data_IF_843333002118
#
_entry.id   IF_843333002118
#
_cell.length_a   1.000
_cell.length_b   1.000
_cell.length_c   1.000
_cell.angle_alpha   90.00
_cell.angle_beta   90.00
_cell.angle_gamma   90.00
#
_symmetry.space_group_name_H-M   'P 1'
#
loop_
_entity.id
_entity.type
_entity.pdbx_description
1 polymer ?
#
# COMPACT_ATOMS: atom_id res chain seq x y z
N UNK A 1 -14.66 -27.65 -12.25
CA UNK A 1 -14.33 -28.08 -11.04
C UNK A 1 -13.96 -27.14 -10.55
N UNK A 2 -13.03 -25.98 -11.18
CA UNK A 2 -12.92 -25.07 -10.83
C UNK A 2 -13.96 -23.38 -10.33
N UNK A 3 -15.18 -23.60 -11.26
CA UNK A 3 -15.82 -22.32 -11.59
C UNK A 3 -17.46 -23.24 -11.02
N UNK A 4 -16.86 -24.31 -10.29
CA UNK A 4 -18.36 -25.12 -9.64
C UNK A 4 -19.06 -23.96 -8.90
N UNK A 5 -18.52 -23.04 -8.53
CA UNK A 5 -19.03 -21.62 -7.52
C UNK A 5 -20.01 -21.35 -8.55
N UNK A 6 -19.75 -21.09 -9.70
CA UNK A 6 -20.69 -19.94 -10.80
C UNK A 6 -21.22 -20.53 -11.65
N UNK A 7 -20.65 -21.69 -12.02
CA UNK A 7 -21.37 -22.18 -13.11
C UNK A 7 -22.80 -22.63 -14.14
N UNK A 8 -23.50 -22.49 -12.79
CA UNK A 8 -25.20 -23.19 -13.09
C UNK A 8 -25.88 -21.46 -12.78
N UNK A 9 -25.51 -20.94 -12.66
CA UNK A 9 -26.10 -19.46 -12.85
C UNK A 9 -25.73 -18.26 -13.53
N UNK A 10 -24.35 -18.29 -13.67
CA UNK A 10 -23.57 -17.49 -14.05
C UNK A 10 -24.29 -16.37 -15.75
N UNK A 11 -24.60 -17.16 -16.29
CA UNK A 11 -25.49 -16.86 -17.67
C UNK A 11 -27.23 -16.58 -17.63
N UNK A 12 -27.55 -16.97 -16.29
CA UNK A 12 -29.16 -16.32 -15.61
C UNK A 12 -29.38 -15.20 -16.31
N UNK A 13 -30.32 -14.54 -16.47
CA UNK A 13 -30.85 -12.54 -16.52
C UNK A 13 -30.62 -12.30 -15.43
N UNK A 14 -31.16 -13.13 -14.12
CA UNK A 14 -31.15 -12.76 -12.73
C UNK A 14 -30.34 -14.05 -11.88
N UNK A 15 -29.15 -14.14 -11.85
CA UNK A 15 -28.71 -15.19 -11.34
C UNK A 15 -28.85 -14.74 -9.48
N UNK A 16 -29.12 -16.26 -8.68
CA UNK A 16 -29.48 -16.41 -7.62
C UNK A 16 -30.64 -15.79 -6.85
N UNK A 17 -31.91 -15.41 -7.25
CA UNK A 17 -32.67 -14.42 -7.17
C UNK A 17 -33.45 -14.62 -6.27
N UNK A 18 -33.50 -16.16 -6.15
CA UNK A 18 -34.41 -17.02 -5.27
C UNK A 18 -33.78 -17.30 -3.72
N UNK A 19 -32.56 -16.91 -3.94
CA UNK A 19 -31.50 -18.10 -2.99
C UNK A 19 -31.30 -16.49 -1.80
N UNK A 20 -30.30 -16.81 -0.58
CA UNK A 20 -30.27 -16.29 0.30
C UNK A 20 -29.12 -15.57 -0.02
N UNK A 21 -28.51 -15.42 -1.26
CA UNK A 21 -27.17 -14.41 -1.78
C UNK A 21 -27.62 -13.15 -1.90
N UNK A 22 -29.04 -12.96 -2.52
CA UNK A 22 -29.82 -11.87 -2.58
C UNK A 22 -31.08 -11.48 -1.96
N UNK A 23 -31.48 -9.93 -1.66
CA UNK A 23 -32.80 -9.69 -1.13
C UNK A 23 -34.15 -10.16 -1.39
N UNK A 24 -34.20 -11.17 -2.74
CA UNK A 24 -35.27 -12.00 -3.52
C UNK A 24 -35.83 -10.62 -4.80
N UNK A 25 -36.80 -10.58 -5.05
CA UNK A 25 -37.21 -10.62 -6.21
C UNK A 25 -36.44 -9.06 -6.73
N UNK A 26 -36.71 -8.05 -5.65
CA UNK A 26 -36.06 -6.64 -5.79
C UNK A 26 -34.92 -6.27 -6.64
N UNK A 27 -34.03 -7.20 -6.14
CA UNK A 27 -32.88 -7.93 -6.52
C UNK A 27 -32.02 -6.64 -6.38
N UNK A 28 -31.71 -5.87 -5.76
CA UNK A 28 -30.90 -4.50 -5.10
C UNK A 28 -29.78 -4.79 -3.86
N UNK A 29 -29.47 -6.05 -3.64
CA UNK A 29 -28.51 -6.36 -2.69
C UNK A 29 -28.23 -7.67 -2.56
N UNK A 30 -27.04 -7.84 -2.49
CA UNK A 30 -26.21 -8.84 -2.77
C UNK A 30 -25.07 -9.04 -1.34
N UNK A 31 -25.02 -10.51 -1.43
CA UNK A 31 -23.88 -10.69 -0.05
C UNK A 31 -23.68 -11.82 -0.44
N UNK A 32 -22.51 -12.32 -1.20
CA UNK A 32 -21.94 -13.34 -1.84
C UNK A 32 -20.47 -14.15 -1.03
N UNK A 33 -20.42 -15.10 -0.82
CA UNK A 33 -19.18 -16.26 -0.12
C UNK A 33 -18.03 -15.88 -0.73
N UNK A 34 -17.46 -16.54 -0.32
CA UNK A 34 -15.85 -16.05 -0.39
C UNK A 34 -15.01 -16.66 -1.66
N UNK A 35 -15.84 -17.82 -1.79
CA UNK A 35 -15.46 -19.08 -3.44
C UNK A 35 -16.41 -18.60 -4.46
N UNK A 36 -17.46 -17.68 -4.12
CA UNK A 36 -18.01 -17.09 -5.36
C UNK A 36 -17.34 -15.87 -5.51
N UNK A 37 -17.25 -14.55 -4.86
CA UNK A 37 -16.09 -13.77 -5.45
C UNK A 37 -14.76 -14.20 -6.18
N UNK A 38 -14.09 -15.35 -5.32
CA UNK A 38 -13.02 -15.63 -5.79
C UNK A 38 -12.97 -16.07 -7.48
N UNK A 39 -14.33 -16.79 -8.17
CA UNK A 39 -14.16 -17.36 -8.94
C UNK A 39 -14.62 -16.15 -10.23
N UNK A 40 -16.05 -15.24 -9.53
CA UNK A 40 -16.04 -13.86 -10.50
C UNK A 40 -14.75 -13.31 -10.45
N UNK A 41 -13.75 -12.85 -9.51
CA UNK A 41 -12.59 -11.83 -9.92
C UNK A 41 -11.64 -12.57 -10.67
N UNK A 42 -11.70 -13.95 -10.91
CA UNK A 42 -10.30 -14.54 -11.17
C UNK A 42 -11.26 -14.66 -13.24
N UNK A 43 -12.33 -14.76 -13.25
CA UNK A 43 -12.92 -15.08 -14.32
C UNK A 43 -12.99 -13.12 -15.26
N UNK A 44 -13.07 -12.40 -14.29
CA UNK A 44 -13.28 -10.59 -14.54
C UNK A 44 -11.78 -10.27 -14.80
N UNK A 45 -10.58 -11.04 -14.25
CA UNK A 45 -9.32 -10.72 -14.44
C UNK A 45 -8.93 -10.08 -15.86
N UNK A 46 -9.38 -10.13 -17.31
CA UNK A 46 -9.48 -9.93 -18.56
C UNK A 46 -9.34 -8.31 -18.45
N UNK A 47 -10.39 -7.96 -17.33
CA UNK A 47 -11.09 -6.60 -17.68
C UNK A 47 -10.68 -5.53 -16.56
N UNK A 48 -9.70 -6.10 -15.65
CA UNK A 48 -9.20 -5.67 -14.10
C UNK A 48 -8.25 -4.86 -14.42
N UNK A 49 -8.25 -4.14 -13.58
CA UNK A 49 -6.12 -3.77 -13.53
C UNK A 49 -5.95 -3.84 -12.81
N UNK A 50 -4.69 -4.38 -13.12
CA UNK A 50 -3.51 -4.60 -11.83
C UNK A 50 -3.11 -3.80 -10.92
N UNK A 51 -3.46 -3.18 -10.96
CA UNK A 51 -2.80 -1.57 -10.37
C UNK A 51 -3.13 -1.27 -8.65
N UNK A 52 -3.02 -1.88 -8.33
CA UNK A 52 -2.72 -1.83 -6.63
C UNK A 52 -2.97 -0.80 -5.53
N UNK A 53 -1.23 0.03 -6.33
CA UNK A 53 -1.15 1.04 -5.52
C UNK A 53 -1.27 2.51 -5.85
N UNK A 54 -2.59 3.04 -5.31
CA UNK A 54 -2.96 4.46 -5.43
C UNK A 54 -1.63 5.40 -6.53
N UNK A 55 -0.49 5.43 -5.77
CA UNK A 55 0.47 6.26 -6.29
C UNK A 55 0.67 6.48 -7.64
N UNK A 56 0.12 5.33 -8.29
CA UNK A 56 0.12 5.15 -9.91
C UNK A 56 -0.45 6.20 -10.68
N UNK A 57 -1.14 7.08 -9.82
CA UNK A 57 -2.45 7.66 -10.40
C UNK A 57 -1.78 9.19 -10.44
N UNK A 58 -0.66 9.45 -9.22
CA UNK A 58 -0.01 10.75 -9.21
C UNK A 58 0.29 11.79 -9.91
N UNK A 59 -0.53 12.99 -9.80
CA UNK A 59 -0.82 13.99 -11.12
C UNK A 59 -2.19 13.59 -11.99
N UNK A 60 -2.17 12.59 -11.80
CA UNK A 60 -3.11 11.69 -12.81
C UNK A 60 -5.04 11.35 -12.12
N UNK A 61 -5.06 12.12 -11.07
CA UNK A 61 -6.24 12.00 -10.01
C UNK A 61 -7.11 13.47 -10.57
N UNK A 62 -7.95 13.56 -9.90
CA UNK A 62 -9.33 14.30 -10.02
C UNK A 62 -8.57 15.55 -9.37
N UNK A 63 -7.76 15.73 -8.22
CA UNK A 63 -7.22 17.37 -8.10
C UNK A 63 -6.44 17.91 -8.69
N UNK A 64 -5.58 17.11 -9.22
CA UNK A 64 -4.47 17.48 -10.67
C UNK A 64 -5.35 18.04 -11.70
N UNK A 65 -6.17 17.28 -11.82
CA UNK A 65 -7.09 17.99 -13.03
C UNK A 65 -7.32 19.34 -12.63
N UNK A 66 -8.23 19.42 -11.67
CA UNK A 66 -8.93 20.33 -10.78
C UNK A 66 -8.05 21.57 -11.08
N UNK A 67 -6.58 20.95 -10.91
CA UNK A 67 -5.49 22.28 -10.48
C UNK A 67 -5.19 22.40 -12.10
N UNK A 68 -4.88 21.87 -12.81
CA UNK A 68 -4.53 21.66 -14.18
C UNK A 68 -5.62 22.93 -15.04
N UNK A 69 -6.73 22.39 -14.59
CA UNK A 69 -8.24 23.40 -15.34
C UNK A 69 -7.87 25.08 -15.03
N UNK A 70 -7.53 25.22 -13.90
CA UNK A 70 -7.53 26.40 -12.92
C UNK A 70 -6.66 26.92 -13.40
N UNK A 71 -5.39 25.91 -13.54
CA UNK A 71 -4.20 27.37 -14.43
C UNK A 71 -4.12 27.18 -15.66
N UNK A 72 -5.19 27.07 -15.99
CA UNK A 72 -5.03 26.76 -18.10
C UNK A 72 -3.56 25.82 -18.07
N UNK A 73 -3.20 24.86 -17.85
CA UNK A 73 -2.07 23.90 -18.01
C UNK A 73 -2.37 22.67 -18.50
N UNK A 74 -1.64 21.93 -19.42
CA UNK A 74 -1.98 20.96 -19.29
C UNK A 74 -0.40 19.60 -19.15
N UNK A 75 -0.77 18.59 -18.32
CA UNK A 75 0.02 17.49 -17.56
C UNK A 75 0.48 16.41 -19.04
N UNK A 76 1.01 15.57 -19.52
CA UNK A 76 1.33 15.06 -21.05
C UNK A 76 0.14 13.86 -20.95
N UNK A 77 -0.38 13.38 -21.38
CA UNK A 77 -0.73 12.78 -21.62
C UNK A 77 -3.23 12.79 -20.84
N UNK A 78 -2.75 13.80 -19.35
CA UNK A 78 -3.95 14.80 -19.33
C UNK A 78 -4.91 15.25 -20.59
N UNK A 79 -5.75 15.66 -19.61
CA UNK A 79 -7.04 16.73 -20.81
C UNK A 79 -7.09 18.36 -20.70
N UNK A 80 -7.20 18.64 -22.10
CA UNK A 80 -6.86 20.00 -21.86
C UNK A 80 -8.21 21.11 -21.73
N UNK A 81 -8.28 21.91 -21.31
CA UNK A 81 -9.61 23.23 -20.95
C UNK A 81 -9.06 24.24 -21.53
N UNK A 82 -10.78 25.11 -21.56
CA UNK A 82 -10.59 26.22 -21.61
C UNK A 82 -10.00 26.95 -20.29
N UNK A 83 -9.57 28.13 -20.31
CA UNK A 83 -8.57 29.14 -19.21
C UNK A 83 -9.75 29.72 -18.70
N UNK A 84 -10.09 28.96 -17.32
CA UNK A 84 -11.01 29.69 -16.41
C UNK A 84 -10.90 31.00 -15.84
N UNK A 85 -9.89 31.93 -15.80
CA UNK A 85 -9.35 33.34 -15.92
C UNK A 85 -8.49 33.51 -17.28
N UNK A 86 -9.73 34.50 -17.73
CA UNK A 86 -8.93 34.82 -18.81
C UNK A 86 -8.42 36.57 -18.58
N UNK A 87 -8.50 36.99 -17.74
CA UNK A 87 -8.16 38.43 -16.76
C UNK A 87 -6.77 39.14 -16.55
N UNK A 88 -5.41 37.85 -16.89
CA UNK A 88 -4.25 37.85 -16.94
C UNK A 88 -3.46 37.90 -18.12
N UNK A 89 -3.21 39.45 -18.21
CA UNK A 89 -2.49 39.78 -19.24
C UNK A 89 -1.02 39.39 -19.50
N UNK A 90 -0.69 38.40 -20.02
CA UNK A 90 0.69 38.01 -19.95
C UNK A 90 1.70 38.66 -20.18
N UNK A 91 1.35 39.60 -20.65
CA UNK A 91 3.18 41.11 -20.80
C UNK A 91 3.41 41.88 -19.45
N UNK A 92 2.31 41.79 -18.57
CA UNK A 92 2.59 42.68 -16.85
C UNK A 92 3.28 41.13 -15.92
N UNK A 93 3.02 40.39 -16.56
CA UNK A 93 3.98 39.07 -15.49
C UNK A 93 5.31 39.15 -15.85
N UNK A 94 5.81 39.36 -17.47
CA UNK A 94 6.92 39.12 -17.54
C UNK A 94 8.26 40.53 -17.28
N UNK A 95 7.56 41.33 -17.46
CA UNK A 95 8.31 42.60 -17.20
C UNK A 95 7.93 43.24 -15.72
N UNK A 96 8.39 42.13 -14.88
CA UNK A 96 8.68 43.15 -13.35
C UNK A 96 9.83 42.62 -13.00
N UNK A 97 9.93 43.74 -11.71
CA UNK A 97 11.35 43.76 -11.19
C UNK A 97 11.89 42.92 -10.64
N UNK A 98 11.25 41.68 -10.40
CA UNK A 98 11.27 39.92 -9.92
C UNK A 98 11.49 39.48 -10.61
N UNK A 99 11.44 38.90 -12.09
CA UNK A 99 11.31 38.18 -13.06
C UNK A 99 12.70 38.87 -14.34
N UNK A 100 13.44 39.94 -13.43
CA UNK A 100 14.32 40.40 -14.59
C UNK A 100 15.68 39.30 -14.68
N UNK A 101 15.80 38.79 -15.54
CA UNK A 101 16.70 37.65 -16.22
C UNK A 101 18.22 37.54 -15.78
N UNK A 102 19.08 38.91 -15.26
CA UNK A 102 20.04 39.26 -14.87
C UNK A 102 19.86 38.34 -13.10
N UNK A 103 19.31 38.33 -12.54
CA UNK A 103 18.80 37.76 -11.23
C UNK A 103 18.49 36.46 -11.15
N UNK A 104 18.06 36.40 -12.20
CA UNK A 104 17.53 34.88 -12.07
C UNK A 104 17.99 33.66 -12.16
N UNK A 105 18.68 32.51 -11.49
CA UNK A 105 19.72 31.46 -11.58
C UNK A 105 19.09 30.50 -12.19
N UNK A 106 19.14 30.45 -13.41
CA UNK A 106 18.10 28.85 -14.40
C UNK A 106 19.14 27.68 -14.33
N UNK A 107 18.87 26.86 -13.24
CA UNK A 107 19.62 25.51 -13.06
C UNK A 107 19.19 24.40 -13.90
N UNK A 108 17.48 24.34 -13.46
CA UNK A 108 16.55 23.49 -14.42
C UNK A 108 15.10 24.25 -14.85
N UNK A 109 15.20 23.95 -16.14
CA UNK A 109 13.30 24.15 -16.38
C UNK A 109 12.48 24.28 -15.62
N UNK A 110 11.60 24.87 -15.13
CA UNK A 110 10.68 24.39 -14.43
C UNK A 110 9.48 23.72 -15.21
N UNK A 111 8.53 22.46 -15.27
CA UNK A 111 7.83 21.89 -15.78
C UNK A 111 6.86 21.95 -15.20
N UNK A 112 5.84 21.67 -16.63
CA UNK A 112 4.11 21.83 -15.94
C UNK A 112 3.97 20.90 -14.65
N UNK A 113 4.30 19.83 -14.88
CA UNK A 113 4.55 18.81 -13.64
C UNK A 113 4.60 20.03 -12.22
N UNK A 114 5.88 19.95 -11.97
CA UNK A 114 6.20 21.33 -10.60
C UNK A 114 5.13 22.22 -10.44
N UNK A 115 4.68 22.85 -11.31
CA UNK A 115 3.26 23.69 -11.16
C UNK A 115 1.86 23.30 -11.01
N UNK A 116 1.66 21.96 -11.42
CA UNK A 116 0.45 21.46 -10.76
C UNK A 116 0.79 20.17 -9.38
N UNK A 117 2.15 19.91 -9.19
CA UNK A 117 2.46 19.59 -8.14
C UNK A 117 2.39 20.53 -6.93
N UNK A 118 2.97 21.43 -6.86
CA UNK A 118 2.67 22.31 -5.94
C UNK A 118 2.28 23.63 -6.29
N UNK A 119 1.10 24.08 -6.42
CA UNK A 119 0.62 24.89 -7.24
C UNK A 119 0.54 26.25 -6.68
N UNK A 120 1.16 26.29 -5.34
CA UNK A 120 1.50 28.05 -4.26
C UNK A 120 2.53 28.06 -4.43
N UNK A 121 3.69 27.30 -5.19
CA UNK A 121 5.36 27.82 -5.10
C UNK A 121 5.35 28.21 -6.21
N UNK A 122 4.75 27.41 -7.19
CA UNK A 122 5.87 27.70 -8.86
C UNK A 122 4.43 28.72 -9.54
N UNK A 123 3.40 28.89 -9.01
CA UNK A 123 2.58 30.21 -10.19
C UNK A 123 2.35 31.40 -9.63
N UNK A 124 1.68 32.07 -9.83
CA UNK A 124 1.44 33.12 -9.52
C UNK A 124 0.05 33.42 -9.33
N UNK A 125 -0.35 33.90 -8.82
CA UNK A 125 -2.18 33.64 -8.24
C UNK A 125 -2.38 32.95 -8.54
N UNK A 126 -2.23 31.23 -7.67
CA UNK A 126 -3.16 30.48 -7.53
C UNK A 126 -4.40 30.27 -7.15
N UNK A 127 -5.39 30.18 -8.52
CA UNK A 127 -7.05 30.71 -7.76
C UNK A 127 -7.98 29.44 -8.04
N UNK A 128 -8.33 29.47 -7.20
CA UNK A 128 -9.45 27.46 -7.45
C UNK A 128 -8.23 26.22 -7.54
N UNK A 129 -7.28 26.67 -7.05
CA UNK A 129 -6.43 25.03 -7.11
C UNK A 129 -6.75 24.62 -5.79
N UNK A 130 -6.09 23.05 -6.42
CA UNK A 130 -6.63 21.81 -5.26
C UNK A 130 -5.11 21.18 -5.00
N UNK A 131 -4.97 20.74 -3.60
CA UNK A 131 -4.07 19.92 -3.14
C UNK A 131 -4.38 18.80 -3.71
N UNK A 132 -3.56 18.28 -4.06
CA UNK A 132 -3.56 16.34 -4.82
C UNK A 132 -3.20 15.86 -3.16
N UNK A 133 -2.97 14.55 -3.16
CA UNK A 133 -2.56 13.72 -2.00
C UNK A 133 -1.21 13.87 -2.74
N UNK A 134 0.21 14.01 -2.24
CA UNK A 134 1.30 13.78 -2.45
C UNK A 134 2.04 12.55 -2.43
N UNK A 135 1.36 11.68 -1.46
CA UNK A 135 1.44 10.23 -1.37
C UNK A 135 1.11 9.40 -0.95
N UNK A 136 1.15 8.07 -0.71
CA UNK A 136 0.72 7.03 -0.27
C UNK A 136 2.00 6.01 0.02
N UNK A 137 1.59 5.63 1.42
CA UNK A 137 2.29 4.33 1.32
C UNK A 137 2.23 3.00 0.58
N UNK A 138 3.64 2.86 -0.14
CA UNK A 138 3.61 2.02 -1.11
C UNK A 138 3.19 0.44 -0.64
N UNK A 139 2.17 -0.38 -1.87
CA UNK A 139 1.65 -1.26 -1.69
C UNK A 139 2.76 -2.74 -2.00
N UNK A 140 2.60 -3.23 -1.15
CA UNK A 140 3.89 -4.34 -1.34
C UNK A 140 3.26 -5.53 -1.05
N UNK A 141 2.75 -5.57 -2.08
CA UNK A 141 1.33 -7.40 -2.41
C UNK A 141 2.60 -7.81 -3.56
N UNK A 142 2.68 -9.21 -3.19
CA UNK A 142 3.06 -9.97 -4.10
C UNK A 142 1.97 -11.00 -4.75
N UNK A 143 1.13 -11.55 -5.55
CA UNK A 143 0.44 -11.75 -6.34
C UNK A 143 1.24 -13.24 -6.01
N UNK A 144 0.45 -14.39 -5.57
CA UNK A 144 0.73 -16.00 -5.69
C UNK A 144 0.07 -16.16 -7.25
N UNK A 145 0.69 -17.06 -7.99
CA UNK A 145 0.15 -17.40 -9.52
C UNK A 145 -0.09 -18.60 -9.76
N UNK A 146 0.66 -19.33 -8.56
CA UNK A 146 0.90 -20.97 -8.47
C UNK A 146 0.01 -21.26 -7.37
N UNK A 147 -1.31 -22.01 -7.27
CA UNK A 147 -2.12 -22.40 -6.31
C UNK A 147 -1.32 -23.76 -5.69
N UNK A 148 -0.34 -24.12 -6.19
CA UNK A 148 0.56 -25.21 -5.54
C UNK A 148 1.26 -25.01 -4.34
N UNK A 149 1.66 -23.63 -4.23
CA UNK A 149 2.38 -22.94 -3.23
C UNK A 149 1.25 -22.56 -1.76
N UNK A 150 1.79 -22.90 -0.74
CA UNK A 150 0.99 -22.39 0.53
C UNK A 150 0.44 -20.69 0.54
N UNK A 151 -0.12 -20.82 1.44
CA UNK A 151 -1.03 -19.63 1.20
C UNK A 151 0.48 -18.18 2.08
N UNK A 152 0.82 -19.05 2.76
CA UNK A 152 2.09 -18.30 3.42
C UNK A 152 3.53 -18.49 2.98
N UNK A 153 4.44 -18.23 2.34
CA UNK A 153 5.90 -18.61 2.06
C UNK A 153 6.39 -17.30 1.43
N UNK A 154 7.58 -17.72 1.60
CA UNK A 154 8.42 -16.30 1.32
C UNK A 154 9.39 -16.49 -0.13
N UNK A 155 8.41 -15.47 -0.61
CA UNK A 155 8.47 -15.12 -2.01
C UNK A 155 10.09 -15.08 -2.82
N UNK A 156 10.43 -15.39 -3.75
CA UNK A 156 11.86 -15.57 -4.78
C UNK A 156 11.91 -13.86 -4.69
N UNK A 157 10.75 -12.83 -5.04
CA UNK A 157 10.51 -11.51 -5.47
C UNK A 157 11.50 -10.85 -4.00
N UNK A 158 11.41 -11.19 -2.83
CA UNK A 158 11.68 -10.54 -1.68
C UNK A 158 12.70 -10.67 -1.38
N UNK A 159 13.75 -9.76 -0.43
CA UNK A 159 15.15 -9.55 -0.39
C UNK A 159 15.45 -10.56 0.85
N UNK A 160 15.97 -11.67 0.98
CA UNK A 160 16.39 -12.31 2.12
C UNK A 160 17.14 -11.68 3.18
N UNK A 161 16.08 -11.94 4.05
CA UNK A 161 16.38 -11.43 5.40
C UNK A 161 18.06 -11.83 5.44
N UNK A 162 19.15 -10.97 5.43
CA UNK A 162 20.35 -11.24 6.25
C UNK A 162 20.52 -11.39 7.52
N UNK A 163 20.63 -11.92 8.33
CA UNK A 163 20.82 -11.83 10.18
C UNK A 163 22.28 -11.24 9.55
N UNK A 164 22.84 -10.19 9.84
CA UNK A 164 23.47 -9.06 10.14
C UNK A 164 23.31 -9.17 11.63
N UNK A 165 24.40 -10.03 12.41
CA UNK A 165 24.77 -10.07 14.08
C UNK A 165 24.08 -9.14 14.51
N UNK A 166 23.02 -9.44 15.59
CA UNK A 166 22.66 -8.84 16.38
C UNK A 166 23.65 -9.42 17.49
N UNK A 167 24.40 -8.01 17.52
CA UNK A 167 24.62 -7.28 19.19
C UNK A 167 23.82 -7.79 19.76
N UNK A 168 23.39 -8.72 20.25
CA UNK A 168 22.51 -8.67 21.61
C UNK A 168 22.48 -7.59 22.44
N UNK A 169 21.82 -7.29 23.24
CA UNK A 169 21.74 -6.38 24.64
C UNK A 169 22.93 -7.20 25.39
N UNK A 170 23.25 -8.33 25.66
CA UNK A 170 23.73 -9.15 25.44
C UNK A 170 25.34 -8.97 25.49
N UNK A 171 25.85 -8.90 24.60
CA UNK A 171 26.98 -8.45 23.68
C UNK A 171 27.74 -7.05 24.18
N UNK A 172 26.74 -6.52 24.26
CA UNK A 172 26.96 -4.63 24.31
C UNK A 172 27.13 -4.95 26.21
N UNK A 173 26.52 -5.87 26.89
CA UNK A 173 26.36 -5.48 28.44
C UNK A 173 27.88 -6.50 28.78
N UNK A 174 28.43 -7.32 28.02
CA UNK A 174 29.92 -7.96 28.26
C UNK A 174 30.72 -6.94 28.28
N UNK A 175 30.99 -6.23 26.90
CA UNK A 175 31.95 -5.50 27.03
C UNK A 175 32.10 -3.80 28.19
N UNK A 176 31.26 -3.73 28.55
CA UNK A 176 30.69 -2.87 29.87
C UNK A 176 32.06 -3.52 30.86
N UNK A 177 31.83 -4.67 31.22
CA UNK A 177 32.31 -5.53 32.15
C UNK A 177 33.69 -5.37 31.92
N UNK A 178 34.43 -5.51 30.69
CA UNK A 178 35.90 -5.84 30.71
C UNK A 178 36.75 -4.11 30.58
N UNK A 179 35.98 -3.27 30.36
CA UNK A 179 36.53 -1.95 31.14
C UNK A 179 36.80 -1.09 31.83
N UNK A 180 35.99 -1.71 32.95
CA UNK A 180 35.78 -1.26 34.27
C UNK A 180 36.80 -2.53 34.91
N UNK A 181 38.16 -2.74 34.87
CA UNK A 181 38.83 -3.38 35.57
C UNK A 181 38.68 -2.93 37.12
N UNK A 182 38.09 -3.96 38.25
CA UNK A 182 38.05 -3.86 39.64
C UNK A 182 38.08 -5.37 39.86
N UNK A 183 39.42 -5.59 40.71
CA UNK A 183 39.71 -7.12 41.20
C UNK A 183 39.02 -7.17 42.57
N UNK A 184 38.32 -8.35 42.80
CA UNK A 184 37.35 -8.45 43.65
C UNK A 184 36.83 -10.22 43.53
N UNK A 185 37.60 -11.10 44.49
CA UNK A 185 37.18 -12.22 44.47
C UNK A 185 35.52 -12.33 44.85
N UNK A 186 34.41 -12.96 45.02
CA UNK A 186 33.44 -13.30 45.53
C UNK A 186 32.51 -14.42 44.70
N UNK A 187 32.12 -14.75 45.18
CA UNK A 187 30.99 -16.20 44.28
C UNK A 187 30.15 -15.48 43.77
N UNK A 188 29.32 -16.18 42.87
CA UNK A 188 27.99 -16.51 42.25
C UNK A 188 27.82 -15.09 41.37
N UNK A 189 27.31 -14.94 40.02
CA UNK A 189 26.06 -16.20 39.74
C UNK A 189 26.56 -15.64 37.83
N UNK A 190 26.20 -17.39 37.37
CA UNK A 190 26.43 -17.26 36.18
C UNK A 190 25.44 -16.60 35.69
N UNK A 191 24.77 -15.24 35.27
CA UNK A 191 24.50 -14.63 34.31
C UNK A 191 24.03 -15.30 32.88
N UNK A 192 23.77 -16.48 32.69
CA UNK A 192 23.15 -17.17 31.90
C UNK A 192 21.70 -16.44 31.24
N UNK A 193 21.88 -15.72 30.22
CA UNK A 193 21.21 -15.50 28.86
C UNK A 193 21.01 -16.65 28.10
N UNK A 194 22.38 -17.94 28.45
CA UNK A 194 21.87 -19.16 28.24
C UNK A 194 21.12 -19.90 29.40
N UNK A 195 19.69 -20.26 28.99
CA UNK A 195 19.16 -21.79 29.17
C UNK A 195 19.20 -21.86 31.00
N UNK A 196 19.19 -20.73 32.16
CA UNK A 196 19.54 -21.37 33.03
C UNK A 196 18.01 -20.57 34.12
N UNK A 197 17.05 -20.57 33.57
CA UNK A 197 15.70 -20.08 34.16
C UNK A 197 15.94 -21.03 35.24
N UNK A 198 15.46 -20.88 36.34
CA UNK A 198 15.46 -21.66 37.76
C UNK A 198 13.85 -22.41 37.54
N UNK A 199 14.06 -23.67 37.50
CA UNK A 199 12.53 -24.98 37.99
C UNK A 199 11.65 -24.54 37.83
N UNK A 200 11.53 -23.36 38.64
CA UNK A 200 10.26 -22.55 39.67
C UNK A 200 9.36 -21.69 38.61
N UNK A 201 9.59 -21.61 36.97
CA UNK A 201 8.58 -21.02 36.58
C UNK A 201 7.92 -21.61 35.67
N UNK A 202 6.85 -22.45 35.97
CA UNK A 202 6.47 -23.38 34.27
C UNK A 202 4.88 -22.75 34.56
N UNK A 203 4.91 -22.69 32.94
CA UNK A 203 3.22 -22.34 32.51
C UNK A 203 2.28 -23.62 32.69
N UNK A 204 0.86 -23.17 33.14
CA UNK A 204 0.24 -23.96 33.75
C UNK A 204 -0.07 -24.93 33.01
N UNK A 205 -0.36 -26.31 32.96
CA UNK A 205 -0.89 -27.66 32.18
C UNK A 205 -1.96 -27.41 30.73
N UNK A 206 -2.82 -26.19 31.15
CA UNK A 206 -3.77 -25.81 30.05
C UNK A 206 -3.01 -24.10 29.00
N UNK A 207 -2.03 -24.67 29.75
CA UNK A 207 -1.68 -22.87 28.73
C UNK A 207 -1.21 -23.53 27.20
N UNK A 208 -1.83 -22.99 26.49
CA UNK A 208 -1.29 -23.48 25.43
C UNK A 208 -1.91 -21.84 24.60
N UNK A 209 -1.31 -21.91 23.16
CA UNK A 209 -1.72 -20.90 22.19
C UNK A 209 -2.77 -21.22 21.97
N UNK A 210 -3.49 -19.75 21.23
CA UNK A 210 -4.90 -19.53 21.61
C UNK A 210 -5.65 -20.28 20.18
N UNK A 211 -5.02 -21.02 19.26
CA UNK A 211 -5.74 -21.54 17.44
C UNK A 211 -4.58 -22.33 17.97
N UNK A 212 -3.97 -23.33 18.56
CA UNK A 212 -3.71 -24.68 18.64
C UNK A 212 -4.25 -25.60 17.53
N UNK A 213 -5.10 -25.92 17.50
CA UNK A 213 -5.97 -26.90 17.12
C UNK A 213 -6.34 -26.22 15.80
N UNK A 214 -6.16 -24.98 15.16
CA UNK A 214 -6.71 -24.54 13.78
C UNK A 214 -5.44 -24.14 12.52
N UNK A 215 -5.46 -24.83 11.51
CA UNK A 215 -4.29 -24.61 10.26
C UNK A 215 -4.07 -23.23 10.00
N UNK A 216 -2.61 -23.12 10.30
CA UNK A 216 -2.03 -21.45 9.88
C UNK A 216 -2.81 -21.04 8.36
N UNK A 217 -3.35 -21.78 7.41
CA UNK A 217 -4.37 -22.11 6.16
C UNK A 217 -5.23 -22.89 5.76
N UNK A 218 -6.16 -22.43 5.09
CA UNK A 218 -6.79 -22.83 4.30
C UNK A 218 -7.04 -23.22 2.65
N UNK A 219 -7.64 -23.46 2.31
CA UNK A 219 -7.64 -23.72 0.92
C UNK A 219 -8.06 -22.11 0.31
N UNK A 220 -9.27 -21.58 0.66
CA UNK A 220 -9.53 -20.54 0.30
C UNK A 220 -8.56 -18.87 0.68
N UNK A 221 -7.57 -19.22 1.56
CA UNK A 221 -6.48 -18.53 2.18
C UNK A 221 -6.14 -17.17 1.38
N UNK A 222 -5.32 -18.09 0.29
CA UNK A 222 -4.58 -17.11 -0.62
C UNK A 222 -5.16 -16.23 -1.34
N UNK A 223 -6.80 -17.11 -1.88
CA UNK A 223 -7.58 -16.41 -2.69
C UNK A 223 -8.34 -15.21 -1.73
N UNK A 224 -8.57 -15.36 -0.47
CA UNK A 224 -9.23 -14.36 -0.07
C UNK A 224 -8.16 -13.20 0.22
N UNK A 225 -6.59 -13.53 0.70
CA UNK A 225 -5.65 -12.26 0.40
C UNK A 225 -5.45 -11.77 -0.53
N UNK A 226 -5.85 -12.44 -2.08
CA UNK A 226 -5.75 -11.85 -3.09
C UNK A 226 -7.27 -10.75 -3.57
N UNK A 227 -8.30 -11.08 -3.29
CA UNK A 227 -9.63 -10.35 -2.73
C UNK A 227 -9.69 -9.29 -2.21
N UNK A 228 -8.65 -8.98 -1.08
CA UNK A 228 -8.55 -8.44 -0.39
C UNK A 228 -8.34 -6.99 -0.90
N UNK A 229 -7.05 -7.14 -1.71
CA UNK A 229 -6.38 -6.03 -2.61
C UNK A 229 -7.48 -6.31 -4.11
N UNK A 230 -8.67 -6.47 -4.50
CA UNK A 230 -9.17 -6.75 -5.92
C UNK A 230 -9.51 -5.05 -5.79
N UNK A 231 -9.86 -4.79 -6.83
CA UNK A 231 -10.38 -3.57 -7.48
C UNK A 231 -11.71 -3.45 -7.02
N UNK A 232 -12.36 -2.10 -6.26
CA UNK A 232 -14.07 -1.93 -5.92
C UNK A 232 -14.73 -1.66 -7.47
#
# INVERSE_FOLDING_TARGET
DEDSAVCEWFYDHKPLADTKYVNGKSFKSYHLDLPIMAALHRLASQLLSDLYDPNYFYLFDKRAFYTTKALNMAIPGGPKFEPLHRDVDEGDEDWNEFNDISKLIIRRQIRSEYKVAFPHLYNNRPRDVFIATYRYPQTMYVKSDDPDLPAFYFDPLLNPIVSKTSKTRADVRAKHKEADGEDGEEENEEDGFGDGYDDAFRMPERFAPMLEEEPLYSEMTAAGIGLYWAPA
#
